data_IF_187917099608
#
_entry.id   IF_187917099608
#
_cell.length_a   1.000
_cell.length_b   1.000
_cell.length_c   1.000
_cell.angle_alpha   90.00
_cell.angle_beta   90.00
_cell.angle_gamma   90.00
#
_symmetry.space_group_name_H-M   'P 1'
#
loop_
_entity.id
_entity.type
_entity.pdbx_description
1 polymer ?
#
# COMPACT_ATOMS: atom_id res chain seq x y z
N UNK A 1 36.49 0.02 -13.01
CA UNK A 1 34.95 0.40 -13.07
C UNK A 1 34.24 0.45 -11.68
N UNK A 2 34.11 1.61 -11.27
CA UNK A 2 33.29 2.33 -10.26
C UNK A 2 32.11 1.31 -10.66
N UNK A 3 31.79 0.51 -9.49
CA UNK A 3 30.29 0.38 -9.05
C UNK A 3 29.36 1.16 -8.50
N UNK A 4 28.36 1.78 -9.35
CA UNK A 4 27.26 2.56 -9.32
C UNK A 4 26.62 1.94 -8.26
N UNK A 5 26.88 2.93 -6.46
CA UNK A 5 26.22 2.25 -5.37
C UNK A 5 24.98 2.21 -5.84
N UNK A 6 24.05 1.64 -6.30
CA UNK A 6 22.78 1.33 -5.93
C UNK A 6 22.35 2.06 -5.05
N UNK A 7 20.98 3.35 -5.38
CA UNK A 7 20.67 4.15 -4.28
C UNK A 7 19.94 2.95 -3.06
N UNK A 8 20.54 3.32 -1.81
CA UNK A 8 19.90 2.48 -1.10
C UNK A 8 18.36 2.93 -0.98
N UNK A 9 17.39 2.32 -0.59
CA UNK A 9 15.60 2.45 -0.35
C UNK A 9 15.68 3.12 0.55
N UNK A 10 14.92 4.25 1.00
CA UNK A 10 14.86 5.13 1.99
C UNK A 10 13.56 4.94 2.79
N UNK A 11 13.69 4.51 3.88
CA UNK A 11 12.33 4.50 5.42
C UNK A 11 12.75 5.73 5.87
N UNK A 12 11.12 5.89 5.94
CA UNK A 12 11.04 6.91 7.28
C UNK A 12 10.06 6.62 7.86
N UNK A 13 10.93 6.22 9.72
CA UNK A 13 9.86 5.54 10.58
C UNK A 13 9.67 7.26 11.42
N UNK A 14 8.41 6.67 11.75
CA UNK A 14 7.70 7.77 12.70
C UNK A 14 6.98 7.12 14.24
N UNK A 15 7.80 7.60 15.23
CA UNK A 15 7.22 6.88 16.33
C UNK A 15 7.95 7.44 17.85
N UNK A 16 7.21 7.96 18.59
CA UNK A 16 7.45 8.72 19.63
C UNK A 16 8.64 7.98 20.29
N UNK A 17 8.61 6.77 21.01
CA UNK A 17 9.85 5.83 21.81
C UNK A 17 10.90 6.12 21.52
N UNK A 18 11.57 6.60 21.79
CA UNK A 18 13.28 7.13 21.46
C UNK A 18 13.59 5.67 21.69
N UNK A 19 13.49 4.50 22.55
CA UNK A 19 14.52 2.82 22.21
C UNK A 19 13.70 2.35 21.21
N UNK A 20 12.60 2.95 20.86
CA UNK A 20 11.76 1.78 19.55
C UNK A 20 12.52 2.60 17.83
N UNK A 21 12.62 3.88 17.93
CA UNK A 21 12.87 4.25 17.16
C UNK A 21 14.49 3.93 17.07
N UNK A 22 15.11 3.56 18.30
CA UNK A 22 16.83 3.21 17.91
C UNK A 22 16.71 1.77 17.57
N UNK A 23 16.04 1.20 18.01
CA UNK A 23 15.81 -0.32 17.30
C UNK A 23 15.35 -0.19 16.22
N UNK A 24 14.87 0.26 15.75
CA UNK A 24 13.98 -0.07 14.37
C UNK A 24 15.30 0.42 13.24
N UNK A 25 15.95 1.77 13.36
CA UNK A 25 16.91 1.99 12.78
C UNK A 25 17.93 1.22 12.94
N UNK A 26 18.86 0.89 13.84
CA UNK A 26 19.62 -0.11 14.09
C UNK A 26 19.41 -1.46 12.88
N UNK A 27 18.07 -1.84 13.03
CA UNK A 27 17.86 -3.01 12.23
C UNK A 27 17.56 -2.55 10.52
N UNK A 28 16.91 -1.78 10.50
CA UNK A 28 16.83 -0.98 8.90
C UNK A 28 17.97 -0.94 8.69
N UNK A 29 19.22 -0.26 9.05
CA UNK A 29 20.56 0.30 8.40
C UNK A 29 21.18 -0.90 8.19
N UNK A 30 20.93 -1.68 8.95
CA UNK A 30 21.49 -3.37 8.81
C UNK A 30 21.50 -4.39 7.60
N UNK A 31 19.94 -3.88 7.00
CA UNK A 31 19.29 -4.60 5.89
C UNK A 31 19.65 -3.32 4.86
N UNK A 32 20.67 -2.26 4.89
CA UNK A 32 20.59 -1.92 3.81
C UNK A 32 20.08 -0.41 3.66
N UNK A 33 18.80 -0.49 4.51
CA UNK A 33 18.41 0.77 3.99
C UNK A 33 18.87 1.94 4.12
N UNK A 34 18.67 3.17 3.62
CA UNK A 34 18.45 4.63 4.19
C UNK A 34 17.65 4.79 5.32
N UNK A 35 17.61 5.17 6.64
CA UNK A 35 16.49 5.83 7.44
C UNK A 35 16.81 6.92 8.15
N UNK A 36 15.23 7.06 7.66
CA UNK A 36 15.05 8.96 8.36
C UNK A 36 13.89 8.68 9.66
N UNK A 37 14.51 9.38 10.43
CA UNK A 37 13.26 9.45 11.87
C UNK A 37 12.44 10.91 11.88
N UNK A 38 11.79 10.25 12.70
CA UNK A 38 10.47 11.23 12.87
C UNK A 38 9.88 10.83 14.46
N UNK A 39 10.02 11.76 15.10
CA UNK A 39 9.09 11.57 17.01
C UNK A 39 7.89 11.53 16.63
N UNK A 40 7.42 12.54 15.89
CA UNK A 40 6.04 12.86 16.20
C UNK A 40 5.63 13.17 14.98
N UNK A 41 3.50 13.20 14.89
CA UNK A 41 3.01 13.48 13.10
C UNK A 41 3.40 14.06 12.55
N UNK A 42 4.20 14.99 13.17
CA UNK A 42 3.71 16.64 12.11
C UNK A 42 5.18 16.45 11.84
N UNK A 43 6.21 16.35 12.42
CA UNK A 43 7.76 16.08 11.68
C UNK A 43 7.45 15.20 10.77
N UNK A 44 6.65 13.79 10.67
CA UNK A 44 6.80 12.86 9.86
C UNK A 44 6.07 13.36 8.76
N UNK A 45 5.40 14.19 8.81
CA UNK A 45 4.70 14.90 7.60
C UNK A 45 5.57 15.33 6.75
N UNK A 46 6.26 16.81 7.36
CA UNK A 46 6.85 17.49 6.71
C UNK A 46 8.45 16.99 6.33
N UNK A 47 9.08 15.78 6.84
CA UNK A 47 9.85 15.07 6.17
C UNK A 47 9.32 13.77 5.04
N UNK A 48 8.15 13.27 4.86
CA UNK A 48 7.42 12.46 4.06
C UNK A 48 7.75 13.50 2.80
N UNK A 49 7.29 14.81 2.80
CA UNK A 49 6.72 15.55 1.56
C UNK A 49 8.52 15.92 1.11
N UNK A 50 9.42 16.31 2.17
CA UNK A 50 10.63 16.72 1.80
C UNK A 50 11.43 15.34 0.94
N UNK A 51 11.44 14.49 1.55
CA UNK A 51 12.76 13.39 1.08
C UNK A 51 11.72 12.49 0.50
N UNK A 52 10.47 12.32 0.25
CA UNK A 52 9.92 11.21 -0.66
C UNK A 52 10.25 9.84 -0.26
N UNK A 53 10.21 9.22 1.09
CA UNK A 53 10.68 7.87 0.91
C UNK A 53 10.03 7.06 0.27
N UNK A 54 10.72 6.15 0.11
CA UNK A 54 10.03 4.75 -0.73
C UNK A 54 9.09 4.01 0.21
N UNK A 55 8.97 4.33 1.28
CA UNK A 55 8.24 3.26 2.73
C UNK A 55 8.63 4.21 3.96
N UNK A 56 7.11 4.20 4.39
CA UNK A 56 6.94 5.02 5.99
C UNK A 56 6.63 3.86 6.63
N UNK A 57 7.05 3.24 7.66
CA UNK A 57 6.91 2.70 9.24
C UNK A 57 6.14 4.16 9.89
N UNK A 58 5.21 3.72 10.66
CA UNK A 58 4.04 4.96 11.34
C UNK A 58 3.58 4.19 12.40
N UNK A 59 3.90 4.70 13.37
CA UNK A 59 3.33 4.16 14.79
C UNK A 59 1.92 5.05 14.81
N UNK A 60 0.95 4.01 15.71
CA UNK A 60 -0.86 5.02 15.67
C UNK A 60 -0.65 5.68 17.09
N UNK A 61 0.17 5.45 17.60
CA UNK A 61 0.12 6.18 18.68
C UNK A 61 1.52 7.10 19.70
N UNK A 62 0.98 8.03 18.42
CA UNK A 62 1.77 9.20 18.67
C UNK A 62 1.02 10.35 19.47
N UNK A 63 2.02 11.34 19.66
CA UNK A 63 0.80 12.10 20.97
C UNK A 63 0.61 13.27 19.95
N UNK A 64 0.02 14.19 20.26
CA UNK A 64 -0.50 15.25 19.64
C UNK A 64 -1.40 14.85 18.52
N UNK A 65 -0.99 13.90 17.53
CA UNK A 65 -1.59 14.09 16.14
C UNK A 65 -1.17 12.12 16.02
N UNK A 66 -2.72 11.23 15.98
CA UNK A 66 -2.73 9.96 16.08
C UNK A 66 -2.24 9.66 14.70
N UNK A 67 -1.28 8.18 14.81
CA UNK A 67 -0.82 7.90 13.19
C UNK A 67 -1.85 7.55 11.93
N UNK A 68 -3.26 7.22 12.74
CA UNK A 68 -4.29 7.39 11.64
C UNK A 68 -4.85 8.76 10.82
N UNK A 69 -4.64 9.78 11.48
CA UNK A 69 -4.28 10.89 10.56
C UNK A 69 -3.42 10.96 10.06
N UNK A 70 -2.32 11.23 10.57
CA UNK A 70 -1.07 10.82 9.82
C UNK A 70 -1.17 10.32 8.56
N UNK A 71 -1.60 9.26 8.63
CA UNK A 71 -2.08 7.97 6.85
C UNK A 71 -2.65 8.92 5.94
N UNK A 72 -4.02 9.47 6.57
CA UNK A 72 -4.97 9.68 6.24
C UNK A 72 -4.58 11.15 5.15
N UNK A 73 -3.75 12.27 5.91
CA UNK A 73 -3.19 13.09 5.34
C UNK A 73 -1.94 13.15 4.45
N UNK A 74 -1.00 11.64 4.45
CA UNK A 74 -0.49 11.57 3.14
C UNK A 74 -0.93 10.64 2.29
N UNK A 75 -1.97 9.79 2.73
CA UNK A 75 -3.07 9.58 1.20
C UNK A 75 -4.06 10.27 0.57
N UNK A 76 -4.04 11.48 1.55
CA UNK A 76 -5.16 12.68 0.50
C UNK A 76 -4.18 13.81 -0.11
N UNK A 77 -2.68 13.89 0.16
CA UNK A 77 -2.06 14.68 -0.64
C UNK A 77 -1.72 14.16 -1.77
N UNK A 78 -1.27 14.68 -3.33
CA UNK A 78 -0.86 14.23 -4.72
C UNK A 78 0.41 13.70 -4.03
N UNK A 79 1.59 14.62 -3.96
CA UNK A 79 2.59 13.99 -3.32
C UNK A 79 2.93 13.11 -2.75
N UNK A 80 2.51 12.50 -2.04
CA UNK A 80 2.61 11.39 -0.90
C UNK A 80 1.64 10.11 -0.53
N UNK A 81 0.74 10.33 -1.57
CA UNK A 81 -0.55 9.27 -1.62
C UNK A 81 -0.04 8.32 -2.46
N UNK A 82 0.89 7.92 -2.95
CA UNK A 82 1.57 6.91 -4.03
C UNK A 82 3.03 5.96 -2.99
N UNK A 83 3.28 6.56 -1.28
CA UNK A 83 4.24 6.31 -0.70
C UNK A 83 3.72 5.25 -0.01
N UNK A 84 4.03 3.52 -0.01
CA UNK A 84 3.51 3.29 0.91
C UNK A 84 3.74 3.46 2.09
N UNK A 85 2.46 2.47 3.36
CA UNK A 85 2.64 3.19 4.40
C UNK A 85 2.43 1.45 5.59
N UNK A 86 2.92 1.34 6.19
CA UNK A 86 3.34 0.40 7.23
C UNK A 86 3.07 0.62 8.88
N UNK A 87 2.00 0.57 8.95
CA UNK A 87 1.24 0.57 10.36
C UNK A 87 2.14 -0.35 11.20
N UNK A 88 2.13 0.38 12.32
CA UNK A 88 2.38 -0.21 13.95
C UNK A 88 1.30 -0.29 14.69
N UNK A 89 0.79 -1.19 15.25
CA UNK A 89 -0.36 -1.33 15.96
C UNK A 89 -0.15 -1.92 17.38
N UNK A 90 -0.88 -1.32 18.72
CA UNK A 90 -0.75 -2.26 19.74
C UNK A 90 -1.61 -3.28 19.97
N UNK A 91 -3.10 -3.15 18.97
CA UNK A 91 -3.68 -4.23 19.23
C UNK A 91 -4.41 -5.17 18.14
N UNK A 92 -4.17 -6.39 18.33
CA UNK A 92 -4.17 -7.71 17.71
C UNK A 92 -5.63 -7.48 17.19
N UNK A 93 -6.67 -6.80 17.39
CA UNK A 93 -8.17 -7.03 17.14
C UNK A 93 -8.27 -6.55 15.66
N UNK A 94 -9.36 -7.37 14.90
CA UNK A 94 -9.30 -7.37 13.56
C UNK A 94 -10.21 -6.17 13.37
N UNK A 95 -11.34 -5.38 14.09
CA UNK A 95 -12.05 -4.61 14.20
C UNK A 95 -10.79 -3.26 13.83
N UNK A 96 -9.82 -2.82 14.69
CA UNK A 96 -8.85 -1.63 14.16
C UNK A 96 -8.03 -1.97 13.01
N UNK A 97 -7.52 -3.13 12.72
CA UNK A 97 -6.87 -3.41 11.81
C UNK A 97 -7.51 -3.26 10.14
N UNK A 98 -8.78 -3.65 10.69
CA UNK A 98 -10.07 -2.72 9.38
C UNK A 98 -10.12 -1.00 8.96
N UNK A 99 -10.39 -0.83 10.47
CA UNK A 99 -10.61 0.38 10.26
C UNK A 99 -9.47 1.60 9.84
N UNK A 100 -8.00 0.83 10.02
CA UNK A 100 -6.44 1.21 9.69
C UNK A 100 -6.68 1.09 8.19
N UNK A 101 -6.66 0.00 7.49
CA UNK A 101 -7.09 -0.13 6.66
C UNK A 101 -8.08 0.76 5.37
N UNK A 102 -8.85 1.00 5.92
CA UNK A 102 -9.59 2.23 5.81
C UNK A 102 -9.65 3.58 5.24
N UNK A 103 -7.93 3.64 6.00
CA UNK A 103 -7.71 5.01 6.00
C UNK A 103 -6.78 4.70 4.85
N UNK A 104 -6.06 3.57 4.54
CA UNK A 104 -4.89 3.47 2.85
C UNK A 104 -3.62 3.36 3.50
N UNK A 105 -3.67 2.28 4.48
CA UNK A 105 -2.34 1.70 4.93
C UNK A 105 -2.61 0.14 4.35
N UNK A 106 -0.77 0.21 3.25
CA UNK A 106 -0.38 -0.77 3.25
C UNK A 106 -0.11 -2.26 3.72
N UNK A 107 0.10 -1.91 4.65
CA UNK A 107 0.21 -3.22 5.62
C UNK A 107 0.29 -3.08 7.08
N UNK A 108 0.40 -3.94 8.20
CA UNK A 108 0.07 -3.64 9.66
C UNK A 108 1.31 -5.23 10.39
N UNK A 109 1.75 -4.16 11.44
CA UNK A 109 2.62 -4.58 12.02
C UNK A 109 1.99 -4.29 13.94
N UNK A 110 1.73 -5.94 14.43
CA UNK A 110 1.14 -5.70 15.66
C UNK A 110 2.16 -5.65 16.85
N UNK A 111 2.12 -4.49 17.71
CA UNK A 111 3.10 -4.44 18.95
C UNK A 111 2.51 -5.71 19.76
N UNK A 112 3.51 -6.80 20.38
CA UNK A 112 4.91 -6.44 20.44
C UNK A 112 5.46 -7.69 18.84
N UNK A 113 6.73 -6.92 18.38
CA UNK A 113 6.83 -7.10 16.81
C UNK A 113 8.64 -7.96 16.84
N UNK A 114 9.15 -8.60 16.06
CA UNK A 114 9.92 -8.94 15.54
C UNK A 114 10.38 -7.67 14.84
N UNK A 115 11.94 -7.39 15.20
CA UNK A 115 12.65 -6.35 14.01
C UNK A 115 12.79 -6.63 13.17
N UNK A 116 12.96 -8.42 13.01
CA UNK A 116 13.01 -9.34 11.60
C UNK A 116 11.92 -9.28 11.00
N UNK A 117 10.87 -9.01 11.60
CA UNK A 117 9.52 -9.13 10.96
C UNK A 117 9.09 -8.00 10.19
N UNK A 118 9.62 -7.08 10.67
CA UNK A 118 9.17 -5.11 10.22
C UNK A 118 10.36 -5.38 8.40
N UNK A 119 11.46 -5.70 9.13
CA UNK A 119 12.45 -5.67 8.25
C UNK A 119 12.09 -6.57 6.43
N UNK A 120 11.51 -7.82 7.21
CA UNK A 120 11.11 -8.73 5.97
C UNK A 120 9.70 -8.02 5.14
N UNK A 121 8.93 -7.25 5.96
CA UNK A 121 7.33 -6.33 5.63
C UNK A 121 7.95 -5.31 4.68
N UNK A 122 8.94 -4.59 5.33
CA UNK A 122 9.48 -3.21 4.53
C UNK A 122 9.95 -3.73 3.06
N UNK A 123 10.92 -5.27 3.42
CA UNK A 123 11.37 -5.88 1.55
C UNK A 123 10.31 -6.27 0.99
N UNK A 124 9.42 -6.73 1.42
CA UNK A 124 8.45 -7.57 0.62
C UNK A 124 7.32 -6.23 0.27
N UNK A 125 6.95 -4.97 0.51
CA UNK A 125 6.50 -3.86 0.21
C UNK A 125 7.21 -3.08 -0.89
N UNK A 126 8.53 -2.91 -0.50
CA UNK A 126 9.18 -2.39 -1.91
C UNK A 126 9.59 -3.33 -2.66
N UNK A 127 9.61 -4.56 -3.07
CA UNK A 127 9.65 -5.47 -3.82
C UNK A 127 8.28 -5.61 -4.60
N UNK A 128 7.08 -5.17 -3.83
CA UNK A 128 6.09 -5.13 -4.62
C UNK A 128 6.13 -3.78 -5.52
N UNK A 129 6.53 -2.66 -5.30
CA UNK A 129 6.86 -1.45 -5.97
C UNK A 129 8.13 -1.79 -6.77
N UNK A 130 8.68 -2.62 -6.64
CA UNK A 130 9.71 -2.26 -8.05
C UNK A 130 9.51 -3.40 -9.07
N UNK A 131 8.69 -4.34 -8.83
CA UNK A 131 8.29 -5.60 -9.56
C UNK A 131 7.46 -5.29 -10.23
N UNK A 132 7.26 -4.68 -11.71
CA UNK A 132 6.42 -4.45 -12.77
C UNK A 132 6.16 -5.99 -13.13
N UNK A 133 4.62 -6.44 -13.28
CA UNK A 133 4.67 -7.72 -13.74
C UNK A 133 5.22 -7.67 -14.75
N UNK A 134 5.31 -9.05 -15.97
CA UNK A 134 5.63 -8.70 -17.28
C UNK A 134 5.30 -7.37 -18.43
N UNK A 135 6.20 -6.78 -18.69
CA UNK A 135 6.19 -5.49 -18.90
C UNK A 135 5.08 -5.34 -20.21
N UNK A 136 4.71 -4.14 -20.14
CA UNK A 136 3.49 -3.89 -21.24
C UNK A 136 2.16 -2.85 -20.65
N UNK A 137 1.79 -2.25 -21.17
CA UNK A 137 0.42 -1.07 -21.15
C UNK A 137 -0.86 -2.37 -21.61
N UNK A 138 -2.00 -2.39 -20.90
CA UNK A 138 -2.89 -3.17 -20.97
C UNK A 138 -3.97 -1.85 -21.38
N UNK A 139 -4.30 -1.87 -22.61
CA UNK A 139 -5.73 -1.26 -22.59
C UNK A 139 -7.19 -2.52 -22.75
N UNK A 140 -7.83 -1.56 -21.74
CA UNK A 140 -8.92 -2.36 -21.52
C UNK A 140 -10.53 -1.40 -21.79
N UNK A 141 -10.97 -1.15 -22.99
CA UNK A 141 -12.19 -0.63 -22.74
C UNK A 141 -12.05 1.02 -22.57
N UNK A 142 -12.12 1.60 -21.52
CA UNK A 142 -11.80 3.23 -21.03
C UNK A 142 -10.32 3.04 -20.22
N UNK A 143 -10.23 1.68 -19.82
CA UNK A 143 -8.64 2.25 -18.94
C UNK A 143 -7.72 1.23 -19.88
N UNK A 144 -6.53 2.26 -19.23
CA UNK A 144 -5.28 1.92 -19.54
C UNK A 144 -4.59 1.53 -18.34
N UNK A 145 -3.53 0.54 -18.50
CA UNK A 145 -2.55 0.20 -17.12
C UNK A 145 -1.68 0.33 -18.00
N UNK A 146 -0.72 0.94 -17.12
CA UNK A 146 0.56 1.02 -17.54
C UNK A 146 1.52 0.43 -16.20
N UNK A 147 2.49 -0.40 -16.41
CA UNK A 147 3.06 -1.09 -15.24
C UNK A 147 4.09 -0.56 -14.86
N UNK A 148 5.06 0.26 -16.29
CA UNK A 148 6.37 0.54 -15.95
C UNK A 148 6.35 1.95 -14.95
N UNK A 149 5.14 2.81 -15.69
CA UNK A 149 4.91 4.05 -14.71
C UNK A 149 3.94 3.40 -13.13
N UNK A 150 2.84 3.05 -12.98
CA UNK A 150 2.29 2.80 -12.31
C UNK A 150 0.92 3.21 -12.13
N UNK A 151 0.45 3.40 -13.34
CA UNK A 151 -0.51 4.31 -13.82
C UNK A 151 -1.37 3.52 -14.26
N UNK A 152 -2.70 3.75 -13.94
CA UNK A 152 -4.14 3.45 -14.35
C UNK A 152 -4.75 4.75 -14.65
N UNK A 153 -5.63 4.96 -16.26
CA UNK A 153 -5.85 6.10 -17.07
C UNK A 153 -7.36 5.47 -17.05
N UNK A 154 -8.53 6.08 -16.87
CA UNK A 154 -9.87 5.45 -17.48
C UNK A 154 -9.79 7.35 -18.20
N UNK A 155 -10.77 6.47 -19.45
CA UNK A 155 -11.25 7.32 -20.62
C UNK A 155 -9.43 9.17 -20.66
N UNK A 156 -8.33 8.50 -20.64
CA UNK A 156 -7.03 9.47 -21.03
C UNK A 156 -6.94 10.03 -19.53
N UNK A 157 -7.69 10.53 -18.55
CA UNK A 157 -7.42 10.71 -16.94
C UNK A 157 -6.82 9.53 -16.23
N UNK A 158 -5.72 10.32 -15.53
CA UNK A 158 -5.07 9.54 -14.82
C UNK A 158 -6.03 9.51 -13.65
N UNK A 159 -5.66 8.35 -13.04
CA UNK A 159 -6.68 7.74 -11.52
C UNK A 159 -5.36 8.04 -10.77
N UNK A 160 -5.87 8.73 -9.35
CA UNK A 160 -5.04 9.17 -8.18
C UNK A 160 -5.18 7.36 -7.32
N UNK A 161 -4.42 6.67 -7.99
CA UNK A 161 -4.71 5.54 -6.85
C UNK A 161 -3.54 5.51 -6.12
N UNK A 162 -3.59 4.12 -4.85
CA UNK A 162 -2.38 4.00 -3.95
C UNK A 162 -1.88 2.87 -4.61
N UNK A 163 -0.88 2.47 -4.22
CA UNK A 163 0.04 1.15 -4.79
C UNK A 163 -1.08 -0.27 -4.89
N UNK A 164 -1.40 -0.16 -3.39
CA UNK A 164 -2.45 -0.86 -3.37
C UNK A 164 -3.97 -1.39 -4.26
N UNK A 165 -4.19 0.18 -4.87
CA UNK A 165 -5.47 0.24 -5.54
C UNK A 165 -4.90 -0.65 -6.96
N UNK A 166 -3.94 0.16 -6.95
CA UNK A 166 -3.36 0.10 -8.69
C UNK A 166 -2.94 -1.42 -8.35
N UNK A 167 -2.27 -2.25 -7.88
CA UNK A 167 -2.09 -3.74 -7.71
C UNK A 167 -2.99 -4.48 -8.26
N UNK A 168 -4.39 -3.98 -7.05
CA UNK A 168 -5.81 -4.70 -7.26
C UNK A 168 -6.70 -4.90 -8.45
N UNK A 169 -6.05 -3.30 -9.05
CA UNK A 169 -6.57 -3.04 -10.74
C UNK A 169 -6.33 -4.11 -11.84
N UNK A 170 -4.76 -3.64 -11.36
CA UNK A 170 -3.90 -4.95 -12.51
C UNK A 170 -4.19 -6.09 -12.31
N UNK A 171 -4.53 -6.76 -11.25
CA UNK A 171 -4.20 -8.22 -11.17
C UNK A 171 -5.32 -8.83 -11.75
N UNK A 172 -6.86 -8.04 -11.51
CA UNK A 172 -8.22 -8.10 -12.14
C UNK A 172 -8.42 -7.77 -13.58
N UNK A 173 -7.54 -6.66 -14.11
CA UNK A 173 -7.64 -6.53 -15.31
C UNK A 173 -6.89 -7.44 -16.34
N UNK A 174 -5.69 -8.21 -15.72
CA UNK A 174 -4.99 -9.07 -16.06
C UNK A 174 -5.60 -10.25 -16.37
N UNK A 175 -6.50 -10.70 -15.43
CA UNK A 175 -7.70 -11.96 -16.01
C UNK A 175 -8.73 -11.60 -16.27
N UNK A 176 -9.17 -10.77 -17.39
CA UNK A 176 -10.16 -10.37 -18.45
C UNK A 176 -11.17 -11.10 -17.96
N UNK A 177 -11.78 -10.68 -16.94
CA UNK A 177 -12.98 -10.99 -16.49
C UNK A 177 -12.80 -12.55 -15.86
N UNK A 178 -12.33 -13.40 -15.50
CA UNK A 178 -12.42 -14.38 -14.60
C UNK A 178 -12.15 -13.93 -13.11
N UNK A 179 -12.98 -14.38 -12.32
CA UNK A 179 -13.18 -14.10 -11.00
C UNK A 179 -11.62 -14.35 -10.05
N UNK A 180 -11.32 -13.66 -9.26
CA UNK A 180 -10.34 -13.98 -8.30
C UNK A 180 -10.48 -14.11 -6.72
N UNK A 181 -10.15 -14.97 -6.07
CA UNK A 181 -10.57 -14.91 -4.68
C UNK A 181 -9.86 -14.10 -3.76
N UNK A 182 -10.50 -13.86 -2.85
CA UNK A 182 -9.91 -12.99 -1.92
C UNK A 182 -8.26 -13.11 -1.16
N UNK A 183 -8.45 -14.65 -1.12
CA UNK A 183 -7.33 -15.25 -0.55
C UNK A 183 -6.33 -14.94 -1.84
N UNK A 184 -6.47 -15.38 -2.65
CA UNK A 184 -5.76 -15.41 -3.96
C UNK A 184 -5.16 -13.78 -4.37
N UNK A 185 -6.14 -13.06 -4.05
CA UNK A 185 -5.71 -11.00 -4.13
C UNK A 185 -4.82 -10.99 -2.91
N UNK A 186 -5.09 -11.67 -1.38
CA UNK A 186 -4.64 -11.20 -0.45
C UNK A 186 -3.13 -11.97 -0.47
N UNK A 187 -2.67 -13.11 -1.55
CA UNK A 187 -1.51 -13.62 -1.38
C UNK A 187 -0.58 -12.53 -2.42
N UNK A 188 -1.35 -12.39 -3.46
CA UNK A 188 -0.37 -12.08 -4.83
C UNK A 188 -0.25 -10.31 -5.03
N UNK A 189 -1.34 -9.71 -4.31
CA UNK A 189 -1.20 -8.08 -4.01
C UNK A 189 -0.62 -7.71 -2.74
N UNK A 190 -1.17 -8.31 -1.91
CA UNK A 190 0.07 -8.12 -0.31
C UNK A 190 0.71 -9.19 -0.16
N UNK A 191 0.96 -10.39 -0.41
CA UNK A 191 2.04 -10.92 -0.09
C UNK A 191 2.08 -12.51 1.38
N UNK A 192 0.77 -12.26 1.38
CA UNK A 192 0.30 -13.11 2.38
C UNK A 192 0.30 -14.76 2.57
N UNK A 193 1.43 -15.24 3.04
CA UNK A 193 1.15 -16.80 2.79
C UNK A 193 0.08 -17.13 3.29
N UNK A 194 -0.19 -16.54 4.85
CA UNK A 194 -1.75 -17.57 5.57
C UNK A 194 -2.54 -15.99 5.66
N UNK A 195 -3.52 -15.87 4.91
CA UNK A 195 -4.67 -15.21 4.62
C UNK A 195 -5.34 -15.31 6.07
N UNK A 196 -4.90 -14.18 6.90
CA UNK A 196 -5.72 -14.14 8.47
C UNK A 196 -7.17 -13.00 8.10
N UNK A 197 -6.83 -12.39 7.22
CA UNK A 197 -8.29 -11.30 7.21
C UNK A 197 -8.46 -11.26 5.45
N UNK A 198 -9.76 -11.49 4.93
CA UNK A 198 -10.29 -11.78 4.09
C UNK A 198 -10.70 -9.99 3.29
N UNK A 199 -11.40 -9.38 4.89
CA UNK A 199 -12.03 -7.70 4.72
C UNK A 199 -11.29 -6.67 4.50
N UNK A 200 -10.02 -7.00 4.28
CA UNK A 200 -8.88 -6.30 3.96
C UNK A 200 -8.88 -6.08 2.30
N UNK A 201 -9.15 -6.89 1.81
CA UNK A 201 -9.53 -6.57 0.19
C UNK A 201 -10.49 -6.23 0.04
N UNK A 202 -12.16 -6.32 0.21
CA UNK A 202 -13.29 -5.67 -0.03
C UNK A 202 -12.99 -4.11 0.71
N UNK A 203 -11.86 -4.12 1.85
CA UNK A 203 -11.80 -2.17 1.70
C UNK A 203 -11.38 -1.86 0.85
N UNK A 204 -10.27 -2.21 0.46
CA UNK A 204 -9.62 -1.75 -0.57
C UNK A 204 -9.84 -1.88 -1.93
N UNK A 205 -11.07 -2.66 -2.17
CA UNK A 205 -11.85 -2.59 -3.27
C UNK A 205 -13.41 -1.53 -3.40
N UNK A 206 -13.75 -1.43 -2.43
CA UNK A 206 -14.85 -0.15 -1.92
C UNK A 206 -13.85 1.01 -2.35
N UNK A 207 -12.78 1.39 -1.89
CA UNK A 207 -12.11 2.67 -2.04
C UNK A 207 -11.78 2.79 -3.93
N UNK A 208 -11.09 1.51 -4.45
CA UNK A 208 -10.80 1.60 -5.38
C UNK A 208 -12.13 1.57 -6.33
N UNK A 209 -13.26 1.25 -6.54
CA UNK A 209 -14.77 1.59 -7.05
C UNK A 209 -15.09 2.88 -6.40
N UNK A 210 -14.78 3.68 -5.92
CA UNK A 210 -15.23 5.00 -5.78
C UNK A 210 -14.63 5.82 -6.16
N UNK A 211 -13.34 5.19 -6.23
CA UNK A 211 -12.40 6.46 -7.28
C UNK A 211 -12.95 6.52 -8.61
N UNK A 212 -13.50 5.18 -9.15
CA UNK A 212 -13.77 5.24 -10.93
C UNK A 212 -14.80 5.50 -11.11
N UNK A 213 -16.21 6.33 -10.13
CA UNK A 213 -16.87 6.78 -10.20
C UNK A 213 -18.03 6.08 -11.15
N UNK A 214 -18.87 6.22 -12.33
CA UNK A 214 -19.66 6.00 -12.96
C UNK A 214 -19.55 4.18 -13.39
N UNK A 215 -17.86 4.18 -13.23
CA UNK A 215 -16.98 2.86 -13.98
C UNK A 215 -17.15 1.58 -12.72
N UNK A 216 -17.26 1.99 -11.88
CA UNK A 216 -16.86 1.22 -10.33
C UNK A 216 -17.95 -0.22 -10.55
N UNK A 217 -18.96 -0.66 -11.61
CA UNK A 217 -19.00 -1.56 -11.49
C UNK A 217 -18.38 -2.50 -13.13
N UNK A 218 -17.08 -1.94 -13.30
CA UNK A 218 -16.57 -2.45 -14.10
C UNK A 218 -16.04 -3.55 -13.19
N UNK A 219 -15.12 -3.11 -11.58
CA UNK A 219 -14.74 -4.52 -10.73
C UNK A 219 -15.64 -5.07 -9.77
N UNK A 220 -16.47 -6.02 -10.47
CA UNK A 220 -18.07 -6.83 -9.93
C UNK A 220 -17.51 -7.55 -8.71
N UNK A 221 -18.06 -7.82 -7.52
CA UNK A 221 -18.19 -8.48 -6.79
C UNK A 221 -18.78 -9.91 -7.38
N UNK A 222 -17.97 -11.11 -7.22
CA UNK A 222 -18.82 -12.28 -7.84
C UNK A 222 -19.07 -13.15 -6.27
N UNK A 223 -20.25 -13.33 -6.27
CA UNK A 223 -20.92 -13.98 -4.66
C UNK A 223 -20.12 -14.98 -4.53
N UNK A 224 -19.69 -15.64 -3.50
CA UNK A 224 -18.67 -16.97 -2.89
C UNK A 224 -17.55 -16.82 -4.15
N UNK A 225 -16.82 -16.43 -5.00
CA UNK A 225 -15.94 -16.68 -5.87
C UNK A 225 -14.68 -15.43 -5.65
N UNK A 226 -14.84 -14.08 -5.13
CA UNK A 226 -14.31 -13.19 -5.14
C UNK A 226 -14.31 -11.67 -5.92
N UNK A 227 -13.52 -11.44 -7.00
CA UNK A 227 -13.78 -10.20 -7.58
C UNK A 227 -13.35 -10.47 -9.06
N UNK A 228 -14.16 -9.82 -10.24
CA UNK A 228 -13.51 -9.99 -11.36
C UNK A 228 -13.61 -8.54 -12.18
N UNK A 229 -12.75 -8.41 -13.35
CA UNK A 229 -12.86 -7.28 -13.33
C UNK A 229 -13.61 -7.00 -15.21
N UNK A 230 -14.19 -6.26 -15.67
CA UNK A 230 -15.26 -6.67 -16.79
C UNK A 230 -15.68 -5.42 -17.43
N UNK A 231 -14.78 -4.71 -18.32
CA UNK A 231 -14.66 -3.91 -19.41
C UNK A 231 -16.00 -3.05 -20.14
N UNK A 232 -16.86 -3.83 -20.14
CA UNK A 232 -18.25 -3.82 -20.21
C UNK A 232 -19.22 -3.98 -19.13
N UNK A 233 -18.63 -3.55 -18.12
CA UNK A 233 -19.66 -3.80 -17.01
C UNK A 233 -20.22 -1.90 -17.06
N UNK A 234 -21.24 -1.65 -17.53
CA UNK A 234 -22.59 -0.59 -16.87
C UNK A 234 -22.92 -1.45 -15.67
N UNK A 235 -23.53 -0.76 -14.72
CA UNK A 235 -24.39 -1.09 -13.63
C UNK A 235 -25.89 -1.81 -14.74
N UNK A 236 -26.56 -2.80 -14.37
CA UNK A 236 -27.94 -3.18 -14.14
C UNK A 236 -28.33 -3.61 -12.84
#
# INVERSE_FOLDING_TARGET
VKLEEAASDTVLVIEDEADVLELLRYNLDRAGFRVLLAGDGRSGLDEARAARPDVIVLDLMLPEMRGEEVCRKLKSSGDTASIPVIMLTAKAQVDERVAGLELGADDYVAKPFSPRELVLRVQAVLRRMRSPGPGGSLVLGPFELDRGTFEVRLEGAKLDLTAIEFKLAAALMEKRGAPISRETLLRDVWGYLNPIDSRTVDTHMRRLRAKLGPHAGCFATVRGAGYRFDAGGTEH
#
